data_IF_661366619932
#
_entry.id   IF_661366619932
#
_cell.length_a   1.000
_cell.length_b   1.000
_cell.length_c   1.000
_cell.angle_alpha   90.00
_cell.angle_beta   90.00
_cell.angle_gamma   90.00
#
_symmetry.space_group_name_H-M   'P 1'
#
loop_
_entity.id
_entity.type
_entity.pdbx_description
1 polymer ?
#
# COMPACT_ATOMS: atom_id res chain seq x y z
N UNK A 1 -7.66 22.00 13.89
CA UNK A 1 -7.92 20.09 13.18
C UNK A 1 -7.54 20.48 11.40
N UNK A 2 -7.00 20.03 11.07
CA UNK A 2 -6.84 19.74 9.89
C UNK A 2 -7.78 19.08 9.04
N UNK A 3 -8.79 19.75 8.02
CA UNK A 3 -9.27 19.43 7.63
C UNK A 3 -9.10 18.14 6.61
N UNK A 4 -9.84 16.98 6.57
CA UNK A 4 -9.73 15.75 6.15
C UNK A 4 -10.00 16.23 4.29
N UNK A 5 -9.72 16.21 3.38
CA UNK A 5 -9.97 15.88 1.96
C UNK A 5 -11.12 14.66 2.00
N UNK A 6 -12.06 14.25 1.23
CA UNK A 6 -12.69 12.82 1.25
C UNK A 6 -13.27 13.55 -0.40
N UNK A 7 -12.89 11.44 -1.16
CA UNK A 7 -13.34 11.50 -2.48
C UNK A 7 -14.91 11.64 -2.38
N UNK A 8 -15.46 11.36 -3.74
CA UNK A 8 -16.58 10.82 -4.04
C UNK A 8 -16.85 9.79 -2.94
N UNK A 9 -17.87 9.71 -1.96
CA UNK A 9 -18.58 8.50 -1.36
C UNK A 9 -19.67 8.04 -1.86
N UNK A 10 -20.00 6.42 -2.27
CA UNK A 10 -21.27 5.95 -2.15
C UNK A 10 -22.23 6.88 -0.60
N UNK A 11 -23.57 6.56 -0.67
CA UNK A 11 -24.25 6.95 0.20
C UNK A 11 -24.68 5.94 1.00
N UNK A 12 -24.66 6.12 2.65
CA UNK A 12 -25.04 4.86 3.44
C UNK A 12 -25.63 3.80 3.20
N UNK A 13 -27.42 4.01 2.35
CA UNK A 13 -28.08 2.63 2.73
C UNK A 13 -27.31 2.22 1.46
N UNK A 14 -27.12 2.65 0.18
CA UNK A 14 -25.86 2.23 -0.92
C UNK A 14 -25.35 0.81 0.02
N UNK A 15 -24.27 1.73 0.27
CA UNK A 15 -23.15 0.69 1.12
C UNK A 15 -23.84 -0.14 2.23
N UNK A 16 -24.66 -0.28 2.68
CA UNK A 16 -25.32 -1.14 3.88
C UNK A 16 -25.53 -2.54 2.90
N UNK A 17 -26.50 -1.86 1.47
CA UNK A 17 -26.84 -3.02 0.57
C UNK A 17 -25.87 -3.73 0.20
N UNK A 18 -24.67 -2.83 -0.09
CA UNK A 18 -23.93 -3.82 -0.72
C UNK A 18 -23.25 -5.75 -0.21
N UNK A 19 -22.80 -6.55 -0.56
CA UNK A 19 -22.42 -7.84 -0.30
C UNK A 19 -20.86 -7.91 0.81
N UNK A 20 -20.34 -8.45 1.49
CA UNK A 20 -19.51 -8.74 2.40
C UNK A 20 -18.18 -8.40 1.71
N UNK A 21 -18.33 -8.94 0.47
CA UNK A 21 -17.09 -8.63 -0.55
C UNK A 21 -16.66 -7.27 -1.04
N UNK A 22 -17.60 -6.95 -1.43
CA UNK A 22 -17.86 -5.66 -2.05
C UNK A 22 -17.53 -4.07 -1.05
N UNK A 23 -18.12 -4.70 0.51
CA UNK A 23 -17.97 -3.56 1.03
C UNK A 23 -16.39 -3.86 1.47
N UNK A 24 -16.11 -5.05 1.94
CA UNK A 24 -14.12 -4.97 1.76
C UNK A 24 -14.10 -4.18 0.89
N UNK A 25 -14.55 -4.31 -0.28
CA UNK A 25 -13.38 -3.90 -1.66
C UNK A 25 -13.27 -2.46 -1.76
N UNK A 26 -14.78 -1.76 -1.77
CA UNK A 26 -14.99 -0.40 -1.35
C UNK A 26 -14.31 0.25 -0.50
N UNK A 27 -14.46 -0.15 1.18
CA UNK A 27 -13.87 0.32 2.11
C UNK A 27 -12.10 0.38 1.65
N UNK A 28 -11.32 -0.55 1.07
CA UNK A 28 -10.24 -0.89 0.68
C UNK A 28 -9.86 0.82 -0.34
N UNK A 29 -10.16 0.65 -1.58
CA UNK A 29 -10.49 1.71 -2.38
C UNK A 29 -10.44 2.95 -1.82
N UNK A 30 -11.71 3.26 -1.05
CA UNK A 30 -11.92 4.44 -0.27
C UNK A 30 -10.73 5.22 0.48
N UNK A 31 -10.22 4.15 1.54
CA UNK A 31 -9.26 4.35 1.82
C UNK A 31 -7.58 4.75 1.56
N UNK A 32 -7.48 3.95 0.64
CA UNK A 32 -6.31 4.42 -0.77
C UNK A 32 -6.98 5.49 -1.47
N UNK A 33 -7.85 6.12 -1.70
CA UNK A 33 -8.31 7.33 -2.30
C UNK A 33 -8.01 8.37 -1.43
N UNK A 34 -8.54 8.85 0.10
CA UNK A 34 -8.57 9.44 1.16
C UNK A 34 -7.33 9.60 1.47
N UNK A 35 -5.93 8.41 1.51
CA UNK A 35 -4.49 8.81 1.81
C UNK A 35 -4.20 9.88 0.80
N UNK A 36 -4.21 9.23 -0.68
CA UNK A 36 -3.96 10.21 -1.72
C UNK A 36 -4.24 11.32 -1.96
N UNK A 37 -5.48 12.13 -0.79
CA UNK A 37 -5.89 13.31 -1.12
C UNK A 37 -5.02 14.01 0.11
N UNK A 38 -4.71 13.51 1.27
CA UNK A 38 -3.79 13.88 2.34
C UNK A 38 -2.57 13.68 2.56
N UNK A 39 -1.89 14.23 1.94
CA UNK A 39 -0.24 14.25 2.39
C UNK A 39 0.08 14.18 3.35
N UNK A 40 -0.41 14.86 4.64
CA UNK A 40 -0.33 15.28 6.16
C UNK A 40 0.08 13.60 6.68
N UNK A 41 -0.78 13.25 6.04
CA UNK A 41 -0.81 11.50 6.93
C UNK A 41 -1.92 11.56 7.91
N UNK A 42 -2.54 10.42 8.06
CA UNK A 42 -4.02 10.82 8.67
C UNK A 42 -4.14 9.19 9.85
N UNK A 43 -4.38 9.78 10.95
CA UNK A 43 -4.61 8.87 12.38
C UNK A 43 -6.15 7.84 11.96
N UNK A 44 -6.41 6.84 12.25
CA UNK A 44 -7.82 6.08 12.28
C UNK A 44 -8.69 7.14 12.72
N UNK A 45 -8.63 7.48 14.02
CA UNK A 45 -9.78 8.36 14.56
C UNK A 45 -10.12 9.80 13.74
N UNK A 46 -9.20 9.92 12.86
CA UNK A 46 -9.60 11.46 11.92
C UNK A 46 -10.91 11.11 10.84
N UNK A 47 -10.25 9.71 10.15
CA UNK A 47 -10.36 8.95 9.11
C UNK A 47 -12.24 8.46 9.86
N UNK A 48 -12.42 7.97 11.04
CA UNK A 48 -13.57 7.35 11.63
C UNK A 48 -14.78 8.32 12.04
N UNK A 49 -14.18 9.61 12.36
CA UNK A 49 -15.15 10.77 12.73
C UNK A 49 -15.70 11.18 10.88
N UNK A 50 -15.24 10.93 9.80
CA UNK A 50 -15.16 11.51 8.50
C UNK A 50 -16.38 10.49 7.98
N UNK A 51 -15.97 9.48 8.30
CA UNK A 51 -16.52 8.11 7.26
C UNK A 51 -17.62 6.85 8.05
N UNK A 52 -18.30 6.37 7.35
CA UNK A 52 -19.05 5.70 8.30
C UNK A 52 -18.73 3.89 7.94
N UNK A 53 -17.18 4.04 8.00
CA UNK A 53 -17.48 2.39 7.51
C UNK A 53 -16.98 1.41 8.90
N UNK A 54 -16.41 2.43 10.09
CA UNK A 54 -16.39 2.35 11.63
C UNK A 54 -14.91 1.59 11.92
N UNK A 55 -14.38 2.18 13.09
CA UNK A 55 -13.26 2.43 13.61
C UNK A 55 -11.97 0.80 13.22
N UNK A 56 -12.53 0.34 13.46
CA UNK A 56 -11.97 -1.44 13.36
C UNK A 56 -12.09 -1.89 11.83
N UNK A 57 -12.53 -1.44 11.12
CA UNK A 57 -13.01 -2.12 9.36
C UNK A 57 -11.96 -0.51 8.90
N UNK A 58 -11.78 0.53 9.28
CA UNK A 58 -10.87 1.24 8.76
C UNK A 58 -8.93 1.09 9.03
N UNK A 59 -9.14 0.75 10.37
CA UNK A 59 -7.57 0.31 10.91
C UNK A 59 -7.17 -0.83 10.07
N UNK A 60 -8.08 -1.95 9.80
CA UNK A 60 -7.84 -3.26 9.46
C UNK A 60 -7.47 -3.07 7.69
N UNK A 61 -8.16 -2.10 6.94
CA UNK A 61 -7.48 -2.19 5.62
C UNK A 61 -6.61 -0.81 5.83
N UNK A 62 -6.18 0.12 6.67
CA UNK A 62 -4.77 0.63 6.43
C UNK A 62 -3.85 -0.32 6.94
N UNK A 63 -3.76 -1.20 7.67
CA UNK A 63 -2.70 -2.39 8.35
C UNK A 63 -2.45 -3.19 6.87
N UNK A 64 -3.16 -3.82 5.88
CA UNK A 64 -3.32 -4.07 4.57
C UNK A 64 -2.64 -3.31 3.76
N UNK A 65 -3.39 -1.99 3.46
CA UNK A 65 -2.45 -0.97 3.07
C UNK A 65 -1.02 -1.03 2.84
N UNK A 66 -0.32 -1.08 4.25
CA UNK A 66 0.67 -0.78 5.00
C UNK A 66 1.90 -2.07 4.57
N UNK A 67 1.17 -3.33 5.03
CA UNK A 67 2.01 -4.18 4.51
C UNK A 67 1.97 -5.01 3.19
N UNK A 68 0.99 -4.01 2.52
CA UNK A 68 1.36 -3.90 0.60
C UNK A 68 2.10 -3.19 0.34
N UNK A 69 2.84 -2.07 1.24
CA UNK A 69 3.63 -0.94 0.81
C UNK A 69 2.39 0.32 0.14
N UNK A 70 1.23 0.05 0.02
CA UNK A 70 0.73 0.95 -0.20
C UNK A 70 0.41 2.35 -0.12
N UNK A 71 0.58 2.31 1.59
CA UNK A 71 1.15 3.45 2.60
C UNK A 71 2.29 3.16 3.20
N UNK A 72 2.42 4.62 3.80
CA UNK A 72 3.82 4.03 4.57
C UNK A 72 2.98 4.51 5.68
N UNK A 73 3.24 3.34 7.52
CA UNK A 73 2.85 3.41 8.58
C UNK A 73 3.95 3.92 9.53
N UNK A 74 3.29 5.16 10.34
CA UNK A 74 4.46 5.43 11.74
C UNK A 74 3.69 5.57 12.65
N UNK A 75 4.57 4.92 13.49
CA UNK A 75 4.51 5.30 14.86
C UNK A 75 5.14 6.32 15.87
N UNK A 76 3.75 7.50 16.54
CA UNK A 76 4.83 8.48 16.93
C UNK A 76 4.31 8.27 18.55
N UNK A 77 4.92 7.78 19.55
CA UNK A 77 4.34 7.23 20.81
C UNK A 77 3.17 6.22 20.28
N UNK A 78 2.03 6.73 21.06
CA UNK A 78 0.50 5.79 21.07
C UNK A 78 -0.13 6.13 19.65
N UNK A 79 0.15 7.32 18.49
CA UNK A 79 -0.37 7.25 17.83
C UNK A 79 0.38 7.09 16.43
N UNK A 80 -0.31 6.53 15.47
CA UNK A 80 -0.47 5.73 14.15
C UNK A 80 -0.93 6.58 13.19
N UNK A 81 0.05 6.94 12.57
CA UNK A 81 0.04 7.91 11.58
C UNK A 81 -0.23 7.11 9.84
N UNK A 82 -1.03 7.16 9.29
CA UNK A 82 -0.80 6.57 7.91
C UNK A 82 -0.56 7.76 6.57
N UNK A 83 0.17 7.70 5.78
CA UNK A 83 1.29 8.49 4.81
C UNK A 83 0.52 7.89 3.47
N UNK A 84 0.18 8.52 2.03
CA UNK A 84 0.71 8.04 1.18
C UNK A 84 1.71 7.70 0.82
N UNK A 85 1.89 6.48 -0.15
CA UNK A 85 3.46 6.17 -1.15
C UNK A 85 3.05 6.81 -2.20
N UNK A 86 3.28 8.19 -3.13
CA UNK A 86 3.22 8.40 -4.41
C UNK A 86 3.69 7.58 -5.43
N UNK A 87 3.11 6.87 -6.36
CA UNK A 87 3.77 6.31 -7.40
C UNK A 87 4.20 7.59 -8.61
N UNK A 88 5.77 7.37 -8.64
CA UNK A 88 6.66 7.93 -9.40
C UNK A 88 6.51 7.51 -10.72
N UNK A 89 6.96 6.18 -10.62
CA UNK A 89 7.48 5.69 -12.12
C UNK A 89 7.14 3.85 -11.93
N UNK A 90 6.54 3.52 -12.83
CA UNK A 90 6.44 1.94 -12.48
C UNK A 90 7.73 1.54 -13.61
N UNK A 91 8.73 0.88 -13.49
CA UNK A 91 10.06 0.78 -13.90
C UNK A 91 9.95 -0.79 -14.47
N UNK A 92 9.09 -2.07 -13.87
CA UNK A 92 9.17 -3.57 -14.83
C UNK A 92 8.60 -4.26 -13.86
N UNK A 93 7.69 -4.93 -14.88
CA UNK A 93 7.20 -6.25 -13.82
C UNK A 93 7.33 -7.45 -14.53
N UNK A 94 7.54 -8.52 -13.95
CA UNK A 94 7.94 -9.79 -14.43
C UNK A 94 7.33 -10.91 -13.67
N UNK A 95 6.56 -11.74 -14.58
CA UNK A 95 6.45 -12.68 -14.28
C UNK A 95 7.48 -14.46 -13.96
N UNK A 96 7.58 -14.79 -12.71
CA UNK A 96 8.31 -16.32 -12.88
C UNK A 96 7.26 -17.34 -13.47
N UNK A 97 8.47 -17.54 -14.37
CA UNK A 97 8.13 -18.91 -15.65
C UNK A 97 7.90 -20.42 -14.44
N UNK A 98 6.85 -21.00 -14.16
CA UNK A 98 6.33 -22.24 -13.68
C UNK A 98 5.79 -21.47 -12.07
N UNK A 99 5.46 -20.40 -11.82
CA UNK A 99 5.20 -19.94 -10.54
C UNK A 99 3.82 -19.20 -10.83
N UNK A 100 2.90 -18.92 -9.38
CA UNK A 100 1.93 -18.23 -9.29
C UNK A 100 1.85 -17.14 -9.19
N UNK A 101 3.33 -16.41 -9.22
CA UNK A 101 3.28 -15.10 -8.68
C UNK A 101 4.00 -13.90 -9.71
N UNK A 102 3.13 -12.44 -9.82
CA UNK A 102 3.48 -11.57 -10.49
C UNK A 102 4.30 -10.61 -9.99
N UNK A 103 5.60 -10.05 -10.03
CA UNK A 103 6.15 -9.05 -9.43
C UNK A 103 6.68 -7.56 -9.91
N UNK A 104 5.84 -6.63 -9.28
CA UNK A 104 6.06 -5.46 -10.08
C UNK A 104 6.97 -4.74 -9.05
N UNK A 105 7.79 -3.53 -9.99
CA UNK A 105 8.54 -2.79 -9.50
C UNK A 105 8.18 -1.35 -9.89
N UNK A 106 7.94 -0.54 -8.51
CA UNK A 106 7.64 1.20 -8.66
C UNK A 106 8.83 2.01 -8.15
N UNK A 107 9.05 2.80 -8.76
CA UNK A 107 9.45 4.03 -7.61
C UNK A 107 8.79 4.81 -7.44
N UNK A 108 8.50 5.00 -5.91
CA UNK A 108 7.72 5.55 -4.66
C UNK A 108 8.29 6.55 -4.00
N UNK A 109 7.66 7.58 -3.86
CA UNK A 109 8.07 8.78 -2.89
C UNK A 109 6.89 9.05 -1.72
N UNK A 110 7.68 9.51 -0.78
CA UNK A 110 6.26 9.76 0.38
C UNK A 110 7.73 10.61 1.19
N UNK A 111 7.13 10.99 2.49
CA UNK A 111 7.67 12.42 3.24
C UNK A 111 9.19 11.97 3.35
N UNK A 112 10.01 11.01 3.26
CA UNK A 112 11.08 10.94 3.83
C UNK A 112 12.03 10.91 2.63
N UNK A 113 11.58 10.78 1.33
CA UNK A 113 11.95 10.83 -0.05
C UNK A 113 11.85 9.49 -0.76
N UNK A 114 12.81 8.91 -1.68
CA UNK A 114 12.45 7.95 -2.87
C UNK A 114 12.85 6.54 -2.56
N UNK A 115 11.82 5.99 -3.08
CA UNK A 115 11.89 4.43 -2.45
C UNK A 115 11.38 3.82 -3.65
N UNK A 116 12.07 2.40 -3.67
CA UNK A 116 11.80 1.24 -4.51
C UNK A 116 10.49 0.73 -3.70
N UNK A 117 9.80 0.39 -4.24
CA UNK A 117 8.86 -0.44 -4.08
C UNK A 117 8.63 -1.56 -5.12
N UNK A 118 8.70 -3.14 -4.21
CA UNK A 118 8.27 -4.16 -4.99
C UNK A 118 6.90 -5.04 -4.50
N UNK A 119 6.57 -5.37 -5.31
CA UNK A 119 4.92 -6.30 -4.44
C UNK A 119 4.95 -6.86 -5.74
N UNK A 120 4.34 -8.82 -4.45
CA UNK A 120 3.83 -9.57 -5.22
C UNK A 120 2.51 -9.93 -5.40
N UNK A 121 1.59 -10.42 -6.53
CA UNK A 121 0.45 -10.26 -6.71
C UNK A 121 0.51 -11.83 -7.47
N UNK A 122 -0.60 -12.25 -7.19
CA UNK A 122 -1.19 -14.06 -7.56
C UNK A 122 -1.26 -13.71 -9.46
N UNK A 123 -1.22 -14.29 -9.77
CA UNK A 123 -1.82 -14.54 -11.22
C UNK A 123 -3.25 -14.70 -11.78
N UNK A 124 -3.95 -13.98 -12.16
CA UNK A 124 -5.01 -13.69 -12.73
C UNK A 124 -6.11 -13.12 -11.75
N UNK A 125 -5.41 -12.31 -10.34
CA UNK A 125 -6.37 -11.20 -9.61
C UNK A 125 -5.53 -10.19 -10.27
N UNK A 126 -7.21 -9.32 -9.66
CA UNK A 126 -6.82 -7.87 -9.76
C UNK A 126 -6.17 -7.46 -9.20
N UNK A 127 -6.10 -5.54 -9.41
CA UNK A 127 -4.75 -4.71 -8.58
C UNK A 127 -4.98 -4.86 -6.99
N UNK A 128 -5.71 -5.30 -6.85
CA UNK A 128 -6.28 -5.44 -5.48
C UNK A 128 -6.12 -6.66 -4.62
N UNK A 129 -4.96 -7.45 -5.50
CA UNK A 129 -4.41 -8.89 -4.98
C UNK A 129 -3.24 -8.78 -4.62
N UNK A 130 -2.77 -7.72 -4.53
CA UNK A 130 -1.25 -7.80 -3.33
C UNK A 130 -1.49 -8.41 -2.35
N UNK A 131 -0.26 -9.53 -2.62
CA UNK A 131 0.12 -10.50 -1.27
C UNK A 131 0.46 -9.53 -0.20
N UNK A 132 1.56 -8.74 -0.73
CA UNK A 132 2.85 -8.20 -0.04
C UNK A 132 3.82 -7.35 -0.74
N UNK A 133 4.22 -6.31 -0.12
CA UNK A 133 5.23 -5.44 -0.84
C UNK A 133 6.06 -5.19 -0.10
N UNK A 134 7.49 -4.92 -0.27
CA UNK A 134 8.54 -4.32 0.44
C UNK A 134 8.73 -2.93 -0.12
N UNK A 135 9.58 -2.22 0.37
CA UNK A 135 10.07 -0.80 0.20
C UNK A 135 10.94 -0.71 0.59
N UNK A 136 12.06 0.12 -0.05
CA UNK A 136 13.27 0.24 0.02
C UNK A 136 14.07 1.52 0.06
N UNK A 137 14.81 2.17 0.59
CA UNK A 137 15.31 3.51 0.42
C UNK A 137 15.91 3.78 -0.92
N UNK A 138 15.94 4.70 -1.76
CA UNK A 138 16.80 4.45 -3.07
C UNK A 138 18.12 4.74 -3.19
N UNK A 139 18.36 4.82 -1.74
CA UNK A 139 19.68 5.55 -1.69
C UNK A 139 20.68 4.37 -1.07
N UNK A 140 19.81 3.21 -0.90
CA UNK A 140 20.55 1.98 -0.69
C UNK A 140 20.41 0.76 -1.45
N UNK A 141 19.86 0.87 -2.36
CA UNK A 141 19.49 0.25 -3.48
C UNK A 141 20.88 -0.34 -4.13
N UNK A 142 21.75 0.27 -4.06
CA UNK A 142 23.06 -0.22 -4.89
C UNK A 142 23.92 -0.90 -4.25
N UNK A 143 23.85 -1.31 -2.70
CA UNK A 143 24.46 -1.84 -2.23
C UNK A 143 23.44 -3.12 -1.86
N UNK A 144 21.56 -3.26 -2.14
CA UNK A 144 21.25 -4.34 -1.92
C UNK A 144 21.86 -5.20 -2.86
N UNK A 145 21.52 -4.04 -4.48
CA UNK A 145 21.68 -5.14 -5.83
C UNK A 145 23.02 -5.98 -5.40
N UNK A 146 24.45 -5.22 -5.10
CA UNK A 146 25.74 -5.58 -4.42
C UNK A 146 25.66 -6.89 -3.72
N UNK A 147 25.17 -7.12 -3.08
CA UNK A 147 24.90 -8.11 -1.85
C UNK A 147 24.13 -8.78 -2.65
N UNK A 148 22.73 -8.54 -3.51
CA UNK A 148 21.89 -9.91 -4.42
C UNK A 148 22.88 -10.88 -5.33
N UNK A 149 23.57 -9.79 -5.82
CA UNK A 149 25.13 -10.30 -7.06
C UNK A 149 25.82 -11.04 -6.31
N UNK A 150 26.19 -11.11 -5.15
CA UNK A 150 27.26 -11.73 -4.30
C UNK A 150 26.53 -12.92 -4.17
N UNK A 151 25.53 -13.15 -3.53
CA UNK A 151 24.51 -14.05 -3.54
C UNK A 151 24.41 -15.15 -4.17
N UNK A 152 24.20 -14.42 -5.76
CA UNK A 152 23.62 -15.40 -6.73
C UNK A 152 25.23 -15.91 -7.24
N UNK A 153 26.61 -14.70 -7.20
CA UNK A 153 27.64 -15.60 -7.78
C UNK A 153 28.41 -16.79 -6.57
N UNK A 154 28.19 -16.82 -5.14
CA UNK A 154 28.59 -17.34 -4.16
C UNK A 154 27.39 -18.96 -4.12
N UNK A 155 25.99 -19.11 -4.19
CA UNK A 155 25.17 -20.01 -4.09
C UNK A 155 24.31 -20.38 -5.48
N UNK A 156 24.09 -19.43 -6.06
CA UNK A 156 22.99 -19.91 -7.43
C UNK A 156 23.91 -20.18 -8.51
N UNK A 157 25.25 -20.22 -8.64
CA UNK A 157 25.99 -20.68 -9.70
C UNK A 157 25.99 -21.99 -9.55
N UNK A 158 25.15 -22.65 -10.83
CA UNK A 158 25.56 -24.37 -11.03
C UNK A 158 26.60 -24.10 -11.83
#
# INVERSE_FOLDING_TARGET
>A
MTSIVLPPMLEKDKYLSLSASEKGEYAHNLLKEILKLNHEGLTVPQIDTAIYLGHTSIWHHLEILASRADCLKIKRGNVELYFPNKVIESLKEFDMEGEYYHYSFELVEDIYGKFVRLQTREKGESSSAVESGVIMRADIIGDIIKSLTKIKKQHLKK
#
